data_IF_889223456850
#
_entry.id   IF_889223456850
#
_cell.length_a   1.000
_cell.length_b   1.000
_cell.length_c   1.000
_cell.angle_alpha   90.00
_cell.angle_beta   90.00
_cell.angle_gamma   90.00
#
_symmetry.space_group_name_H-M   'P 1'
#
loop_
_entity.id
_entity.type
_entity.pdbx_description
1 polymer ?
#
# COMPACT_ATOMS: atom_id res chain seq x y z
N UNK A 1 1.44 -2.54 -11.64
CA UNK A 1 1.03 -1.30 -11.54
C UNK A 1 0.08 0.06 -11.75
N UNK A 2 -0.60 0.36 -10.63
CA UNK A 2 -2.26 1.01 -10.93
C UNK A 2 -1.96 2.74 -11.76
N UNK A 3 -2.42 2.78 -12.74
CA UNK A 3 -2.11 4.44 -13.75
C UNK A 3 -2.89 5.42 -12.87
N UNK A 4 -1.82 6.44 -12.24
CA UNK A 4 -1.79 7.51 -11.62
C UNK A 4 -3.24 8.54 -12.33
N UNK A 5 -3.81 8.23 -13.55
CA UNK A 5 -4.23 8.99 -14.22
C UNK A 5 -6.28 8.47 -14.45
N UNK A 6 -5.97 6.90 -14.53
CA UNK A 6 -7.37 6.42 -14.27
C UNK A 6 -7.53 5.13 -13.40
N UNK A 7 -7.16 5.06 -12.83
CA UNK A 7 -6.84 3.91 -11.52
C UNK A 7 -6.70 2.25 -12.45
N UNK A 8 -7.08 2.47 -13.38
CA UNK A 8 -6.82 0.81 -14.09
C UNK A 8 -4.80 0.11 -13.64
N UNK A 9 -4.83 -1.33 -13.63
CA UNK A 9 -4.19 -1.80 -12.88
C UNK A 9 -3.44 -2.48 -14.04
N UNK A 10 -2.55 -2.44 -14.80
CA UNK A 10 -1.43 -2.46 -15.44
C UNK A 10 -0.52 -3.12 -15.07
N UNK A 11 -0.63 -4.44 -15.80
CA UNK A 11 0.54 -6.42 -15.30
C UNK A 11 1.62 -5.53 -16.04
N UNK A 12 2.69 -5.75 -15.47
CA UNK A 12 3.97 -5.46 -16.34
C UNK A 12 5.12 -5.99 -15.28
N UNK A 13 6.43 -6.65 -15.92
CA UNK A 13 7.34 -7.06 -14.73
C UNK A 13 8.39 -5.72 -14.19
N UNK A 14 9.07 -6.11 -13.38
CA UNK A 14 9.77 -4.88 -12.67
C UNK A 14 10.82 -4.92 -12.97
N UNK A 15 11.14 -5.70 -14.49
CA UNK A 15 12.37 -4.87 -15.10
C UNK A 15 11.95 -3.46 -16.18
N UNK A 16 10.55 -3.46 -16.68
CA UNK A 16 9.63 -2.53 -17.25
C UNK A 16 9.43 -1.38 -16.93
N UNK A 17 10.59 -0.28 -17.52
CA UNK A 17 10.38 1.02 -16.84
C UNK A 17 9.45 2.02 -17.00
N UNK A 18 9.16 1.78 -18.35
CA UNK A 18 8.14 2.77 -18.90
C UNK A 18 6.35 2.07 -18.42
N UNK A 19 5.81 3.17 -18.00
CA UNK A 19 4.48 2.86 -18.03
C UNK A 19 3.84 3.53 -19.14
N UNK A 20 2.51 2.51 -20.22
CA UNK A 20 1.79 2.95 -20.46
C UNK A 20 0.49 2.22 -20.22
N UNK A 21 -0.37 2.75 -20.16
CA UNK A 21 -1.85 2.81 -19.91
C UNK A 21 -2.43 2.55 -20.86
N UNK A 22 -2.75 1.37 -21.45
CA UNK A 22 -3.73 0.80 -22.42
C UNK A 22 -5.29 1.65 -22.39
N UNK A 23 -6.06 1.33 -21.09
CA UNK A 23 -6.93 2.11 -20.86
C UNK A 23 -7.24 3.93 -21.33
N UNK A 24 -6.07 4.77 -20.87
CA UNK A 24 -6.07 6.35 -21.02
C UNK A 24 -5.20 6.57 -21.76
N UNK A 25 -4.20 5.84 -22.49
CA UNK A 25 -3.00 6.45 -23.55
C UNK A 25 -1.62 6.72 -22.80
N UNK A 26 -1.81 6.64 -21.06
CA UNK A 26 -0.41 7.69 -20.52
C UNK A 26 0.89 7.34 -20.01
N UNK A 27 1.84 7.62 -20.69
CA UNK A 27 3.16 7.55 -20.83
C UNK A 27 4.04 8.23 -20.06
N UNK A 28 4.69 7.44 -19.22
CA UNK A 28 5.39 7.88 -18.40
C UNK A 28 6.75 6.85 -17.50
N UNK A 29 7.24 7.43 -16.81
CA UNK A 29 8.17 6.30 -16.29
C UNK A 29 7.24 5.67 -15.06
N UNK A 30 7.34 4.90 -14.84
CA UNK A 30 6.69 3.92 -13.76
C UNK A 30 7.06 4.27 -12.54
N UNK A 31 8.25 5.00 -12.03
CA UNK A 31 8.67 5.44 -10.59
C UNK A 31 7.59 6.72 -10.07
N UNK A 32 7.81 7.56 -11.34
CA UNK A 32 7.32 8.58 -11.77
C UNK A 32 5.21 8.37 -11.19
N UNK A 33 4.80 7.52 -11.78
CA UNK A 33 3.65 7.24 -11.48
C UNK A 33 3.54 6.43 -10.51
N UNK A 34 4.70 5.63 -9.84
CA UNK A 34 4.38 5.07 -8.45
C UNK A 34 4.13 6.27 -7.55
N UNK A 35 4.51 7.50 -7.50
CA UNK A 35 5.05 8.65 -6.53
C UNK A 35 3.58 9.52 -6.62
N UNK A 36 3.08 9.15 -8.06
CA UNK A 36 1.42 9.96 -8.21
C UNK A 36 0.64 9.01 -7.16
N UNK A 37 0.60 7.99 -7.46
CA UNK A 37 -0.51 7.50 -6.66
C UNK A 37 0.00 7.12 -5.28
N UNK A 38 0.82 7.24 -4.91
CA UNK A 38 1.52 7.96 -3.40
C UNK A 38 0.85 9.01 -2.90
N UNK A 39 1.17 10.27 -3.49
CA UNK A 39 0.26 11.26 -3.28
C UNK A 39 -1.12 11.37 -3.43
N UNK A 40 -1.65 10.51 -4.17
CA UNK A 40 -3.44 10.15 -4.08
C UNK A 40 -3.53 9.84 -2.94
N UNK A 41 -3.03 8.35 -2.75
CA UNK A 41 -3.23 8.08 -1.56
C UNK A 41 -3.28 8.61 0.13
N UNK A 42 -1.83 9.13 0.12
CA UNK A 42 -1.95 10.46 0.92
C UNK A 42 -3.08 11.59 1.00
N UNK A 43 -3.21 11.85 0.05
CA UNK A 43 -4.44 12.92 -0.28
C UNK A 43 -5.69 12.52 0.20
N UNK A 44 -5.77 11.01 -0.10
CA UNK A 44 -7.25 10.92 0.12
C UNK A 44 -7.31 9.95 1.41
N UNK A 45 -6.48 9.84 2.42
CA UNK A 45 -6.12 9.33 3.75
C UNK A 45 -6.30 10.86 5.16
N UNK A 46 -6.20 11.70 4.25
CA UNK A 46 -6.69 13.05 5.06
C UNK A 46 -7.91 13.02 6.48
N UNK A 47 -8.84 11.66 6.26
CA UNK A 47 -9.59 11.44 7.19
C UNK A 47 -8.60 10.37 7.71
N UNK A 48 -8.03 10.90 8.98
CA UNK A 48 -6.75 9.45 10.24
C UNK A 48 -7.93 8.99 10.46
N UNK A 49 -7.59 7.68 10.03
CA UNK A 49 -8.40 6.20 10.88
C UNK A 49 -10.06 6.46 10.91
N UNK A 50 -10.25 6.39 10.28
CA UNK A 50 -12.24 5.82 10.59
C UNK A 50 -11.69 4.97 10.88
N UNK A 51 -12.20 4.86 12.76
CA UNK A 51 -12.38 3.92 13.38
C UNK A 51 -11.75 2.96 13.75
N UNK A 52 -10.99 3.75 14.99
CA UNK A 52 -10.12 2.10 16.41
C UNK A 52 -11.19 1.25 16.74
N UNK A 53 -11.70 0.02 16.45
CA UNK A 53 -12.58 -0.74 17.05
C UNK A 53 -11.76 -1.78 18.03
N UNK A 54 -10.94 -1.12 18.95
CA UNK A 54 -10.25 -1.76 19.83
C UNK A 54 -10.86 -2.25 21.50
N UNK A 55 -11.57 -3.11 21.07
CA UNK A 55 -11.51 -4.17 22.00
C UNK A 55 -10.94 -5.09 22.26
N UNK A 56 -10.35 -5.06 23.08
CA UNK A 56 -9.12 -6.05 23.74
C UNK A 56 -8.40 -7.26 23.32
N UNK A 57 -7.18 -7.49 23.15
CA UNK A 57 -6.56 -8.22 23.20
C UNK A 57 -5.45 -8.83 24.71
N UNK A 58 -6.15 -9.15 25.39
CA UNK A 58 -5.08 -9.82 26.36
C UNK A 58 -3.90 -9.88 26.06
N UNK A 59 -2.77 -9.68 27.02
CA UNK A 59 -1.44 -9.59 26.78
C UNK A 59 -1.42 -11.43 26.98
N UNK A 60 -0.55 -12.08 26.02
CA UNK A 60 -0.61 -13.55 26.28
C UNK A 60 0.76 -13.54 26.06
N UNK A 61 1.83 -12.40 27.47
CA UNK A 61 2.88 -13.29 27.44
C UNK A 61 3.06 -13.30 29.41
N UNK A 62 3.08 -14.24 29.19
CA UNK A 62 4.03 -14.80 31.20
C UNK A 62 4.25 -15.90 30.65
N UNK A 63 5.76 -15.77 31.11
CA UNK A 63 6.73 -16.69 30.80
C UNK A 63 6.54 -18.16 31.55
N UNK A 64 6.55 -19.37 31.05
CA UNK A 64 6.63 -20.52 31.71
C UNK A 64 8.48 -20.48 32.17
N UNK A 65 8.04 -20.19 33.87
CA UNK A 65 9.72 -20.24 34.77
C UNK A 65 9.29 -22.21 34.85
N UNK A 66 10.37 -22.88 34.43
CA UNK A 66 10.59 -24.24 35.28
C UNK A 66 11.57 -24.08 35.47
N UNK A 67 11.89 -24.23 37.38
CA UNK A 67 13.12 -24.44 37.93
C UNK A 67 13.93 -25.63 37.68
N UNK A 68 14.85 -26.05 37.36
CA UNK A 68 16.03 -27.18 37.31
C UNK A 68 16.07 -27.20 38.53
N UNK A 69 16.04 -28.66 39.73
CA UNK A 69 16.45 -29.10 41.00
C UNK A 69 15.37 -28.50 41.56
#
# INVERSE_FOLDING_TARGET
TDCSVCGTRVKKSLSTRTHRCHSCGTVMHRDHNAAKQILLKGIKSTVGHTESKACGQNNLCLGGETPLI
#
